data_IF_175765411216
#
_entry.id   IF_175765411216
#
_cell.length_a   1.000
_cell.length_b   1.000
_cell.length_c   1.000
_cell.angle_alpha   90.00
_cell.angle_beta   90.00
_cell.angle_gamma   90.00
#
_symmetry.space_group_name_H-M   'P 1'
#
loop_
_entity.id
_entity.type
_entity.pdbx_description
1 polymer ?
#
# COMPACT_ATOMS: atom_id res chain seq x y z
N UNK A 1 -11.41 22.15 5.16
CA UNK A 1 -10.09 22.40 5.25
C UNK A 1 -9.23 21.33 4.96
N UNK A 2 -8.52 21.39 4.32
CA UNK A 2 -7.02 20.66 4.11
C UNK A 2 -6.68 20.55 5.37
N UNK A 3 -5.93 19.34 6.09
CA UNK A 3 -4.90 18.87 7.09
C UNK A 3 -3.21 19.10 6.82
N UNK A 4 -2.64 19.70 7.56
CA UNK A 4 -2.03 20.00 7.50
C UNK A 4 -0.88 18.17 7.70
N UNK A 5 0.44 18.42 7.54
CA UNK A 5 1.30 16.75 7.79
C UNK A 5 2.60 17.34 8.57
N UNK A 6 2.84 16.45 10.04
CA UNK A 6 4.07 16.27 9.97
C UNK A 6 5.01 15.04 9.28
N UNK A 7 6.37 15.13 8.56
CA UNK A 7 6.78 14.30 7.99
C UNK A 7 7.30 13.75 8.77
N UNK A 8 7.57 12.72 8.94
CA UNK A 8 8.45 11.66 9.77
C UNK A 8 9.40 10.72 9.35
N UNK A 9 10.73 10.87 8.98
CA UNK A 9 11.50 9.55 8.49
C UNK A 9 12.47 8.81 9.25
N UNK A 10 12.42 7.63 8.45
CA UNK A 10 13.87 6.76 9.55
C UNK A 10 14.55 6.07 8.48
N UNK A 11 15.73 6.26 8.16
CA UNK A 11 16.43 5.48 7.00
C UNK A 11 17.72 4.98 8.04
N UNK A 12 17.73 3.85 7.83
CA UNK A 12 18.92 3.08 8.62
C UNK A 12 19.73 1.71 8.16
N UNK A 13 20.68 1.13 8.42
CA UNK A 13 21.18 -0.13 7.13
C UNK A 13 22.42 -0.52 8.41
N UNK A 14 22.17 -1.67 8.47
CA UNK A 14 22.74 -2.83 9.16
C UNK A 14 24.43 -4.07 7.95
N UNK A 15 25.35 -3.75 8.45
CA UNK A 15 26.15 -4.78 7.84
C UNK A 15 25.62 -6.09 8.40
N UNK A 16 25.48 -7.64 7.68
CA UNK A 16 25.52 -8.57 8.28
C UNK A 16 26.84 -8.87 8.39
N UNK A 17 28.27 -8.82 8.28
CA UNK A 17 29.46 -8.93 8.67
C UNK A 17 30.11 -7.65 9.27
N UNK A 18 30.58 -7.16 10.52
CA UNK A 18 30.87 -6.13 11.18
C UNK A 18 32.19 -6.09 10.59
N UNK A 19 32.80 -4.95 10.20
CA UNK A 19 34.44 -4.49 9.56
C UNK A 19 34.75 -4.91 7.99
N UNK A 20 33.57 -5.45 7.17
CA UNK A 20 33.81 -6.48 6.27
C UNK A 20 33.36 -5.52 4.90
N UNK A 21 34.64 -5.44 4.15
CA UNK A 21 34.20 -4.45 2.83
C UNK A 21 33.33 -5.84 1.98
N UNK A 22 32.19 -5.11 1.29
CA UNK A 22 31.33 -5.88 0.44
C UNK A 22 30.18 -6.75 1.27
N UNK A 23 30.18 -6.10 2.63
CA UNK A 23 29.89 -7.45 3.71
C UNK A 23 27.83 -7.00 2.60
N UNK A 24 27.22 -8.17 3.02
CA UNK A 24 25.68 -8.05 2.98
C UNK A 24 25.05 -6.87 3.51
N UNK A 25 23.95 -6.32 3.41
CA UNK A 25 23.65 -5.28 4.29
C UNK A 25 22.16 -5.31 3.74
N UNK A 26 21.34 -5.16 5.05
CA UNK A 26 20.21 -4.70 5.37
C UNK A 26 19.71 -3.24 5.35
N UNK A 27 18.68 -2.60 4.50
CA UNK A 27 18.36 -1.64 4.28
C UNK A 27 16.77 -1.38 4.47
N UNK A 28 16.76 -0.09 5.73
CA UNK A 28 15.58 -0.25 6.13
C UNK A 28 14.95 1.72 5.85
N UNK A 29 14.00 1.76 5.33
CA UNK A 29 13.73 3.40 5.24
C UNK A 29 12.07 3.40 5.48
N UNK A 30 11.57 4.29 5.72
CA UNK A 30 10.28 4.68 6.15
C UNK A 30 9.91 6.14 6.40
N UNK A 31 8.98 6.84 5.23
CA UNK A 31 8.47 8.03 5.74
C UNK A 31 6.87 7.53 6.25
N UNK A 32 6.35 8.32 6.93
CA UNK A 32 5.21 9.02 7.63
C UNK A 32 4.94 10.23 7.68
N UNK A 33 3.44 9.76 7.22
CA UNK A 33 2.79 11.14 7.40
C UNK A 33 1.64 11.68 8.38
N UNK A 34 2.03 12.18 9.50
CA UNK A 34 1.16 12.46 10.71
C UNK A 34 0.79 13.94 10.52
N UNK A 35 -1.16 13.71 10.62
CA UNK A 35 -1.66 14.84 10.33
C UNK A 35 -1.77 15.85 11.75
N UNK A 36 -1.39 16.77 11.19
CA UNK A 36 -1.47 18.09 12.32
C UNK A 36 -2.90 18.34 11.85
N UNK A 37 -3.54 18.82 13.45
CA UNK A 37 -5.19 19.31 13.11
C UNK A 37 -5.37 19.39 14.93
N UNK A 38 -5.75 20.73 14.80
CA UNK A 38 -6.88 21.11 15.92
C UNK A 38 -8.50 20.43 16.30
N UNK A 39 -8.91 19.74 15.91
CA UNK A 39 -9.79 18.95 15.66
C UNK A 39 -9.09 17.87 16.15
N UNK A 40 -9.33 17.57 18.02
CA UNK A 40 -9.02 16.21 18.34
C UNK A 40 -9.65 15.12 18.43
N UNK A 41 -11.04 14.97 18.19
CA UNK A 41 -11.74 13.81 17.30
C UNK A 41 -11.36 13.03 15.73
N UNK A 42 -10.55 14.61 14.95
CA UNK A 42 -9.76 13.93 13.82
C UNK A 42 -8.46 13.28 13.97
N UNK A 43 -7.89 13.90 15.42
CA UNK A 43 -6.64 13.14 15.47
C UNK A 43 -6.75 12.09 16.02
N UNK A 44 -7.40 12.06 16.78
CA UNK A 44 -7.51 10.55 17.65
C UNK A 44 -8.20 9.09 17.17
N UNK A 45 -8.86 9.89 15.88
CA UNK A 45 -9.09 8.98 14.93
C UNK A 45 -7.95 8.36 14.13
N UNK A 46 -7.46 9.26 12.72
CA UNK A 46 -6.77 9.31 12.01
C UNK A 46 -5.27 8.24 12.75
N UNK A 47 -4.87 9.49 13.57
CA UNK A 47 -3.33 8.69 14.21
C UNK A 47 -3.23 7.50 14.37
N UNK A 48 -4.42 6.48 15.04
CA UNK A 48 -4.12 5.22 15.12
C UNK A 48 -4.59 4.30 14.22
N UNK A 49 -4.67 4.97 12.81
CA UNK A 49 -5.17 4.65 11.74
C UNK A 49 -3.58 4.56 10.89
N UNK A 50 -2.92 5.36 10.89
CA UNK A 50 -1.95 5.83 10.11
C UNK A 50 -0.45 4.75 10.84
N UNK A 51 -0.61 4.94 12.28
CA UNK A 51 0.73 3.85 13.27
C UNK A 51 0.58 2.66 13.37
N UNK A 52 -0.94 1.96 12.20
CA UNK A 52 -1.04 0.64 11.78
C UNK A 52 -0.29 0.50 11.09
N UNK A 53 -0.16 1.38 9.46
CA UNK A 53 0.12 0.75 8.09
C UNK A 53 1.23 -0.13 8.15
N UNK A 54 2.28 -0.15 8.85
CA UNK A 54 3.35 -0.59 8.54
C UNK A 54 3.17 -2.06 8.74
N UNK A 55 2.10 -2.79 9.20
CA UNK A 55 1.90 -4.01 9.38
C UNK A 55 1.21 -4.83 8.56
N UNK A 56 0.36 -4.11 7.70
CA UNK A 56 -0.71 -4.62 6.82
C UNK A 56 -0.38 -5.16 5.91
N UNK A 57 1.14 -5.17 5.17
CA UNK A 57 1.67 -5.66 4.30
C UNK A 57 3.01 -6.43 4.13
N UNK A 58 2.66 -7.32 5.16
CA UNK A 58 3.27 -8.80 5.71
C UNK A 58 2.48 -9.54 4.52
N UNK A 59 2.67 -9.97 3.18
CA UNK A 59 1.99 -11.19 2.64
C UNK A 59 2.62 -12.57 2.61
N UNK A 60 2.11 -12.86 3.92
CA UNK A 60 2.64 -14.04 4.07
C UNK A 60 0.97 -14.78 3.70
N UNK A 61 1.69 -16.02 2.88
CA UNK A 61 0.82 -16.71 2.63
C UNK A 61 0.11 -17.49 3.74
N UNK A 62 -1.70 -18.04 3.19
CA UNK A 62 -2.07 -18.25 4.26
C UNK A 62 -1.58 -20.01 4.84
N UNK A 63 -1.33 -19.65 5.80
CA UNK A 63 -0.95 -20.93 6.99
C UNK A 63 -2.39 -20.80 7.75
N UNK A 64 -2.76 -21.58 7.81
CA UNK A 64 -4.41 -21.50 7.73
C UNK A 64 -4.94 -21.76 9.66
N UNK A 65 -3.82 -21.04 10.22
CA UNK A 65 -3.90 -20.57 11.96
C UNK A 65 -3.92 -19.08 12.24
N UNK A 66 -5.40 -18.45 11.89
CA UNK A 66 -5.29 -16.96 12.51
C UNK A 66 -5.48 -17.07 14.10
N UNK A 67 -4.16 -17.30 14.59
CA UNK A 67 -4.70 -16.24 15.79
C UNK A 67 -3.86 -14.24 15.31
N UNK A 68 -5.41 -14.03 15.53
CA UNK A 68 -5.42 -12.43 15.57
C UNK A 68 -4.58 -11.75 16.74
N UNK A 69 -2.96 -11.72 15.87
CA UNK A 69 -1.82 -10.89 16.97
C UNK A 69 -2.36 -9.76 16.71
N UNK A 70 -2.95 -9.29 18.31
CA UNK A 70 -2.96 -7.68 18.85
C UNK A 70 -2.04 -7.14 18.18
N UNK A 71 -2.28 -6.59 17.35
CA UNK A 71 -1.26 -4.88 16.85
C UNK A 71 -0.92 -4.32 17.79
N UNK A 72 0.40 -3.86 17.95
CA UNK A 72 0.62 -2.88 19.02
C UNK A 72 0.60 -1.66 19.13
N UNK A 73 -0.25 -0.71 19.75
CA UNK A 73 -0.18 0.75 19.74
C UNK A 73 0.78 1.65 20.39
N UNK A 74 1.19 2.22 19.00
CA UNK A 74 2.75 2.61 19.25
C UNK A 74 2.43 3.96 19.98
N UNK A 75 2.56 4.78 20.36
CA UNK A 75 2.76 6.22 21.48
C UNK A 75 2.92 7.09 20.41
N UNK A 76 4.12 7.32 19.17
CA UNK A 76 3.95 8.12 18.17
C UNK A 76 4.86 7.21 17.12
N UNK A 77 4.74 8.01 16.37
CA UNK A 77 5.31 7.80 14.82
C UNK A 77 7.23 6.95 14.82
N UNK A 78 7.64 7.73 15.85
CA UNK A 78 9.22 7.25 15.87
C UNK A 78 9.07 5.91 16.74
N UNK A 79 8.43 5.92 18.03
CA UNK A 79 8.24 4.61 18.16
C UNK A 79 7.99 3.58 17.49
N UNK A 80 6.87 4.01 16.78
CA UNK A 80 6.44 2.77 15.68
C UNK A 80 7.66 2.75 14.72
N UNK A 81 8.57 3.27 13.88
CA UNK A 81 9.39 3.59 13.06
C UNK A 81 10.63 2.66 13.57
N UNK A 82 10.89 2.95 14.74
CA UNK A 82 12.26 1.96 15.40
C UNK A 82 12.29 0.75 15.37
N UNK A 83 10.80 0.26 16.32
CA UNK A 83 10.06 -0.94 16.61
C UNK A 83 10.14 -1.99 15.13
N UNK A 84 9.74 -0.89 14.14
CA UNK A 84 10.03 -1.75 13.09
C UNK A 84 11.27 -2.32 12.27
N UNK A 85 12.22 -1.15 12.33
CA UNK A 85 13.52 -1.06 11.89
C UNK A 85 14.07 -2.32 12.57
N UNK A 86 13.87 -2.15 13.98
CA UNK A 86 14.55 -2.85 15.20
C UNK A 86 14.38 -4.27 14.72
N UNK A 87 13.44 -4.55 14.56
CA UNK A 87 12.78 -6.22 14.58
C UNK A 87 12.61 -6.53 12.61
N UNK A 88 12.82 -5.60 12.07
CA UNK A 88 13.56 -5.91 10.55
C UNK A 88 15.27 -6.53 10.68
N UNK A 89 15.83 -5.48 11.29
CA UNK A 89 17.47 -5.93 11.52
C UNK A 89 17.51 -7.22 12.45
N UNK A 90 16.31 -7.22 13.47
CA UNK A 90 16.76 -8.38 14.37
C UNK A 90 16.52 -9.77 13.39
N UNK A 91 15.40 -9.78 12.60
CA UNK A 91 15.04 -10.56 11.92
C UNK A 91 16.13 -11.17 10.61
N UNK A 92 16.87 -10.19 10.28
CA UNK A 92 17.93 -10.56 8.76
C UNK A 92 18.82 -11.10 9.50
N UNK A 93 19.57 -10.37 11.03
CA UNK A 93 20.49 -10.93 11.44
C UNK A 93 20.28 -12.39 12.32
N UNK A 94 19.05 -13.25 12.31
CA UNK A 94 18.34 -14.45 12.98
C UNK A 94 18.54 -15.35 11.34
N UNK A 95 17.96 -14.86 10.43
CA UNK A 95 18.08 -15.66 9.19
C UNK A 95 19.59 -16.09 9.21
N UNK A 96 20.60 -15.44 9.03
CA UNK A 96 22.02 -15.43 8.18
C UNK A 96 23.27 -15.53 9.77
N UNK A 97 22.30 -15.63 10.91
CA UNK A 97 23.10 -16.29 12.09
C UNK A 97 24.29 -17.14 11.77
N UNK A 98 24.24 -18.39 11.17
CA UNK A 98 24.98 -19.70 11.03
C UNK A 98 26.01 -19.22 9.73
N UNK A 99 25.61 -17.96 8.90
CA UNK A 99 26.43 -17.66 7.98
C UNK A 99 28.26 -17.20 8.54
N UNK A 100 29.07 -17.59 7.66
CA UNK A 100 30.30 -17.24 7.48
C UNK A 100 31.07 -16.82 6.70
N UNK A 101 31.76 -16.13 6.98
CA UNK A 101 32.52 -15.16 5.78
C UNK A 101 33.44 -16.14 5.44
N UNK A 102 33.10 -15.74 3.61
CA UNK A 102 33.69 -16.90 2.84
C UNK A 102 34.00 -15.99 1.56
N UNK A 103 35.06 -16.64 1.06
CA UNK A 103 35.81 -15.86 -0.46
C UNK A 103 34.72 -16.62 -1.84
N UNK A 104 33.85 -17.31 -1.83
CA UNK A 104 33.12 -17.97 -2.65
C UNK A 104 31.72 -17.44 -2.63
N UNK A 105 31.26 -16.68 -1.74
CA UNK A 105 29.85 -16.19 -1.38
C UNK A 105 29.28 -15.28 -2.73
N UNK A 106 28.43 -15.72 -2.93
CA UNK A 106 27.61 -14.28 -3.87
C UNK A 106 26.99 -13.99 -2.94
N UNK A 107 26.82 -12.55 -1.90
CA UNK A 107 26.68 -11.88 -0.75
C UNK A 107 25.22 -11.06 -1.77
N UNK A 108 25.11 -11.24 -2.99
CA UNK A 108 24.30 -10.37 -3.32
C UNK A 108 22.89 -10.77 -3.00
N UNK A 109 22.66 -12.27 -3.18
CA UNK A 109 21.50 -12.53 -2.59
C UNK A 109 20.63 -12.45 -1.29
N UNK A 110 22.02 -12.39 -0.22
CA UNK A 110 21.84 -11.72 1.23
C UNK A 110 21.57 -10.33 1.54
N UNK A 111 21.39 -9.57 0.44
CA UNK A 111 21.19 -8.08 0.65
C UNK A 111 19.50 -8.09 0.92
N UNK A 112 19.17 -7.78 1.69
CA UNK A 112 17.56 -7.24 2.36
C UNK A 112 17.42 -5.26 2.03
N UNK A 113 16.41 -5.45 2.15
CA UNK A 113 15.41 -4.08 1.93
C UNK A 113 14.60 -3.87 1.72
N UNK A 114 14.18 -3.02 2.56
CA UNK A 114 12.53 -3.13 3.23
C UNK A 114 12.23 -1.36 3.50
N UNK A 115 10.77 -0.98 2.34
CA UNK A 115 11.00 0.43 2.43
C UNK A 115 9.49 0.92 2.09
N UNK A 116 8.83 1.68 3.47
CA UNK A 116 7.77 2.19 3.55
C UNK A 116 7.31 3.85 3.01
N UNK A 117 6.52 3.99 2.09
CA UNK A 117 6.11 5.63 2.10
C UNK A 117 4.79 5.73 2.08
N UNK A 118 4.22 6.96 2.64
CA UNK A 118 3.16 7.47 2.40
C UNK A 118 3.08 8.73 2.03
N UNK A 119 2.32 8.86 1.16
CA UNK A 119 1.73 9.69 -0.14
C UNK A 119 0.48 10.50 0.18
N UNK A 120 0.31 11.59 0.13
CA UNK A 120 -1.09 12.54 0.13
C UNK A 120 -1.93 12.37 -1.27
N UNK A 121 -2.75 11.71 -1.23
CA UNK A 121 -3.49 11.60 -2.70
C UNK A 121 -4.70 12.85 -3.12
N UNK A 122 -5.46 12.42 -2.28
CA UNK A 122 -6.33 14.14 -1.74
C UNK A 122 -6.81 13.99 -0.59
N UNK A 123 -6.97 15.48 -0.06
CA UNK A 123 -6.96 16.09 0.92
C UNK A 123 -8.18 17.53 1.21
N UNK A 124 -9.34 17.17 0.63
CA UNK A 124 -10.31 18.48 1.08
C UNK A 124 -11.71 17.46 1.78
N UNK A 125 -12.36 18.63 1.83
CA UNK A 125 -13.71 18.43 1.59
C UNK A 125 -13.91 17.75 2.65
N UNK A 126 -13.32 17.30 4.03
CA UNK A 126 -13.17 16.22 4.76
C UNK A 126 -13.25 14.96 4.38
N UNK A 127 -12.27 14.90 3.15
CA UNK A 127 -12.00 13.64 2.62
C UNK A 127 -10.83 13.76 2.59
N UNK A 128 -9.87 12.71 3.34
CA UNK A 128 -8.46 12.21 3.29
C UNK A 128 -8.17 11.00 2.29
N UNK A 129 -7.08 11.01 1.60
CA UNK A 129 -6.67 10.21 0.42
C UNK A 129 -5.06 9.29 0.76
N UNK A 130 -4.97 8.67 1.03
CA UNK A 130 -3.37 8.25 1.32
C UNK A 130 -3.58 7.28 0.56
N UNK A 131 -1.74 6.54 -0.18
CA UNK A 131 -1.06 6.07 -1.21
C UNK A 131 -0.23 5.68 0.13
N UNK A 132 -0.36 4.41 0.25
CA UNK A 132 1.01 3.57 1.04
C UNK A 132 1.65 2.83 0.40
N UNK A 133 2.82 2.70 -0.05
CA UNK A 133 3.72 2.14 -0.76
C UNK A 133 4.71 1.59 -0.24
N UNK A 134 4.72 -0.07 -0.17
CA UNK A 134 5.92 -0.96 -0.02
C UNK A 134 6.62 -1.56 -0.80
N UNK A 135 8.35 -2.18 -0.41
CA UNK A 135 8.67 -2.60 -1.76
C UNK A 135 9.54 -3.62 -0.25
N UNK A 136 9.68 -4.70 -0.50
CA UNK A 136 10.43 -6.01 0.40
C UNK A 136 11.23 -6.33 -0.53
N UNK A 137 12.92 -6.27 -0.47
CA UNK A 137 13.65 -7.47 -1.35
C UNK A 137 13.93 -8.08 0.28
N UNK A 138 14.37 -9.85 0.08
CA UNK A 138 14.36 -10.88 0.93
C UNK A 138 15.33 -11.64 0.13
N UNK A 139 16.14 -11.62 -0.89
CA UNK A 139 17.06 -12.33 -1.64
C UNK A 139 16.33 -12.92 -2.95
N UNK A 140 17.19 -13.61 -3.50
CA UNK A 140 15.72 -13.91 -4.93
C UNK A 140 15.98 -13.03 -6.27
N UNK A 141 15.16 -12.94 -7.77
CA UNK A 141 15.43 -12.43 -8.45
C UNK A 141 15.12 -11.42 -8.21
N UNK A 142 13.99 -10.59 -7.93
CA UNK A 142 13.40 -9.65 -7.40
C UNK A 142 12.50 -9.32 -6.14
N UNK A 143 12.19 -8.07 -5.80
CA UNK A 143 11.77 -7.66 -4.59
C UNK A 143 10.05 -7.71 -4.86
N UNK A 144 9.47 -7.90 -3.91
CA UNK A 144 8.20 -7.59 -4.09
C UNK A 144 7.70 -5.89 -3.29
N UNK A 145 6.59 -5.73 -4.21
CA UNK A 145 5.94 -4.49 -3.96
C UNK A 145 4.40 -4.16 -4.34
N UNK A 146 3.76 -2.87 -3.69
CA UNK A 146 2.69 -3.47 -3.70
C UNK A 146 1.94 -1.86 -3.08
N UNK A 147 0.72 -1.13 -3.51
CA UNK A 147 0.45 0.04 -2.70
C UNK A 147 -0.74 -0.24 -2.17
N UNK A 148 -1.17 0.30 -1.45
CA UNK A 148 -2.66 0.46 -0.48
C UNK A 148 -2.86 1.90 -0.98
N UNK A 149 -4.37 1.73 -1.22
CA UNK A 149 -4.96 3.16 -0.84
C UNK A 149 -6.24 3.03 -0.22
N UNK A 150 -6.22 4.36 0.48
CA UNK A 150 -7.13 4.79 1.52
C UNK A 150 -7.92 5.73 1.58
N UNK A 151 -9.20 6.18 1.57
CA UNK A 151 -9.62 7.66 2.20
C UNK A 151 -10.90 7.13 3.43
N UNK A 152 -10.35 8.23 4.47
CA UNK A 152 -10.93 8.50 5.13
C UNK A 152 -12.19 9.69 5.20
N UNK A 153 -13.44 9.58 5.86
CA UNK A 153 -14.14 10.54 5.93
C UNK A 153 -13.60 10.80 7.41
N UNK A 154 -13.51 12.36 7.57
CA UNK A 154 -13.04 12.94 8.61
C UNK A 154 -14.04 13.61 9.45
N UNK A 155 -15.17 13.89 8.47
CA UNK A 155 -16.66 13.88 9.65
C UNK A 155 -17.05 13.03 10.88
N UNK A 156 -17.56 11.78 9.53
CA UNK A 156 -18.18 10.63 10.29
C UNK A 156 -16.67 9.56 10.94
N UNK A 157 -15.28 10.00 10.64
CA UNK A 157 -14.73 9.52 11.48
C UNK A 157 -14.45 8.25 10.89
N UNK A 158 -14.51 7.72 9.97
CA UNK A 158 -14.23 6.03 9.19
C UNK A 158 -13.87 5.94 8.42
N UNK A 159 -13.06 4.71 7.81
CA UNK A 159 -12.73 4.41 6.49
C UNK A 159 -14.09 4.37 5.30
N UNK A 160 -13.73 5.09 4.05
CA UNK A 160 -14.67 4.97 3.12
C UNK A 160 -14.66 3.55 2.48
N UNK A 161 -15.81 2.87 2.13
CA UNK A 161 -15.74 1.19 1.70
C UNK A 161 -16.47 1.81 0.52
N UNK A 162 -16.13 0.71 -0.85
CA UNK A 162 -17.32 0.75 -2.01
C UNK A 162 -18.74 1.00 -1.78
N UNK A 163 -19.19 0.08 -0.70
CA UNK A 163 -21.00 0.62 0.13
C UNK A 163 -21.15 2.39 0.47
N UNK A 164 -19.75 3.07 0.68
CA UNK A 164 -20.09 4.09 1.26
C UNK A 164 -19.93 5.30 -0.48
N UNK A 165 -19.37 4.68 -1.60
CA UNK A 165 -19.41 5.30 -2.67
C UNK A 165 -20.53 5.23 -3.24
N UNK A 166 -20.66 3.86 -3.45
CA UNK A 166 -22.10 2.96 -4.24
C UNK A 166 -23.24 2.67 -4.02
N UNK A 167 -23.88 3.51 -5.02
CA UNK A 167 -25.60 2.67 -4.26
C UNK A 167 -25.75 1.47 -4.57
N UNK A 168 -27.13 0.61 -4.69
CA UNK A 168 -27.52 -0.74 -4.98
C UNK A 168 -26.94 -0.82 -6.94
N UNK A 169 -26.70 -1.86 -7.18
CA UNK A 169 -26.44 -2.62 -8.49
C UNK A 169 -25.33 -2.26 -8.61
N UNK A 170 -23.98 -1.48 -8.90
CA UNK A 170 -23.12 -0.32 -9.23
C UNK A 170 -22.22 -1.35 -9.88
N UNK A 171 -22.15 -2.67 -9.52
CA UNK A 171 -20.96 -3.64 -10.01
C UNK A 171 -20.99 -3.48 -11.38
N UNK A 172 -21.83 -3.86 -12.05
CA UNK A 172 -21.73 -3.81 -13.98
C UNK A 172 -21.30 -2.39 -14.47
N UNK A 173 -21.78 -1.49 -13.87
CA UNK A 173 -21.49 -0.19 -14.50
C UNK A 173 -19.89 -0.02 -13.75
N UNK A 174 -19.22 -0.15 -13.25
CA UNK A 174 -18.40 0.29 -12.00
C UNK A 174 -17.33 -0.53 -13.34
N UNK A 175 -17.51 -2.03 -13.09
CA UNK A 175 -16.21 -2.88 -13.72
C UNK A 175 -16.41 -2.44 -15.12
N UNK A 176 -17.67 -1.98 -15.92
CA UNK A 176 -17.19 -1.71 -17.45
C UNK A 176 -16.47 -0.27 -17.45
N UNK A 177 -16.48 0.42 -16.57
CA UNK A 177 -15.48 1.98 -16.30
C UNK A 177 -14.11 1.34 -16.28
N UNK A 178 -14.05 0.35 -15.77
CA UNK A 178 -12.48 -0.10 -14.96
C UNK A 178 -12.19 -0.80 -16.21
N UNK A 179 -12.75 -1.62 -16.78
CA UNK A 179 -12.75 -2.27 -18.05
C UNK A 179 -12.11 -1.11 -19.25
N UNK A 180 -12.92 -0.06 -19.14
CA UNK A 180 -12.48 0.95 -20.16
C UNK A 180 -11.12 2.09 -19.86
N UNK A 181 -11.30 2.41 -18.43
CA UNK A 181 -9.30 2.60 -18.15
C UNK A 181 -8.23 1.24 -18.54
N UNK A 182 -8.49 0.44 -18.05
CA UNK A 182 -7.89 -1.00 -18.39
C UNK A 182 -6.97 -0.72 -19.90
N UNK A 183 -8.31 -0.70 -20.93
CA UNK A 183 -7.87 -0.57 -22.36
C UNK A 183 -7.39 -0.01 -22.65
N UNK A 184 -7.75 1.43 -21.81
CA UNK A 184 -6.45 2.74 -22.59
C UNK A 184 -5.56 2.61 -22.45
N UNK A 185 -5.50 2.38 -20.78
CA UNK A 185 -4.06 2.08 -19.81
C UNK A 185 -2.89 1.24 -20.90
N UNK A 186 -3.34 0.23 -21.47
CA UNK A 186 -2.82 -0.77 -22.39
C UNK A 186 -3.09 -0.61 -23.94
N UNK A 187 -3.86 -0.02 -24.07
CA UNK A 187 -3.81 0.46 -25.51
C UNK A 187 -4.36 -0.80 -26.05
N UNK A 188 -5.30 -1.73 -25.79
CA UNK A 188 -6.18 -2.44 -26.40
C UNK A 188 -7.37 -2.22 -27.09
N UNK A 189 -7.34 -2.48 -28.43
CA UNK A 189 -8.81 -2.73 -28.60
C UNK A 189 -9.98 -3.13 -28.36
N UNK A 190 -11.09 -2.57 -28.92
CA UNK A 190 -12.38 -2.99 -28.07
C UNK A 190 -12.48 -4.45 -28.35
N UNK A 191 -11.80 -5.02 -29.38
CA UNK A 191 -12.12 -6.85 -29.48
C UNK A 191 -10.66 -7.85 -29.11
N UNK A 192 -10.20 -6.65 -28.54
CA UNK A 192 -8.93 -7.93 -27.98
C UNK A 192 -9.14 -8.36 -26.52
N UNK A 193 -9.22 -9.02 -26.16
CA UNK A 193 -9.28 -10.39 -25.08
C UNK A 193 -8.53 -9.73 -23.79
N UNK A 194 -9.00 -9.52 -22.46
CA UNK A 194 -8.61 -8.68 -21.51
C UNK A 194 -7.27 -10.33 -21.00
N UNK A 195 -7.43 -11.07 -21.27
CA UNK A 195 -6.80 -12.22 -21.30
C UNK A 195 -5.36 -12.00 -21.82
N UNK A 196 -5.14 -11.26 -22.91
CA UNK A 196 -3.42 -10.31 -23.17
C UNK A 196 -2.68 -10.38 -21.84
N UNK A 197 -3.24 -9.33 -20.91
CA UNK A 197 -2.65 -9.00 -20.03
C UNK A 197 -3.33 -9.17 -18.61
N UNK A 198 -4.13 -9.99 -18.25
CA UNK A 198 -5.05 -10.09 -17.08
C UNK A 198 -5.06 -11.63 -16.95
N UNK A 199 -5.00 -12.41 -15.78
CA UNK A 199 -4.91 -13.68 -15.92
C UNK A 199 -6.62 -14.17 -16.17
N UNK A 200 -7.26 -13.23 -16.07
CA UNK A 200 -9.20 -13.40 -16.46
C UNK A 200 -9.36 -12.73 -17.40
N UNK A 201 -10.65 -12.99 -18.50
CA UNK A 201 -10.75 -12.07 -19.41
C UNK A 201 -12.25 -11.01 -18.56
N UNK A 202 -11.68 -10.74 -17.99
CA UNK A 202 -12.89 -9.87 -16.70
C UNK A 202 -11.73 -8.75 -16.07
N UNK A 203 -12.70 -7.71 -15.77
CA UNK A 203 -11.84 -7.00 -14.24
C UNK A 203 -12.99 -6.74 -13.14
N UNK A 204 -13.07 -6.53 -11.97
CA UNK A 204 -13.74 -6.54 -10.85
C UNK A 204 -12.99 -5.45 -10.46
N UNK A 205 -14.33 -5.20 -9.59
CA UNK A 205 -13.67 -3.40 -8.61
C UNK A 205 -12.98 -4.57 -7.58
N UNK A 206 -11.76 -3.70 -6.91
CA UNK A 206 -11.04 -3.82 -5.25
C UNK A 206 -11.40 -3.41 -4.70
N UNK A 207 -11.36 -3.56 -3.59
CA UNK A 207 -11.19 -2.86 -2.45
C UNK A 207 -10.03 -1.75 -2.29
N UNK A 208 -9.31 -2.05 -2.91
CA UNK A 208 -7.98 -1.12 -2.92
C UNK A 208 -7.91 0.32 -3.78
N UNK A 209 -8.96 0.78 -3.65
CA UNK A 209 -9.30 2.53 -4.08
C UNK A 209 -9.21 3.63 -2.98
N UNK A 210 -8.59 4.71 -3.54
CA UNK A 210 -9.24 6.08 -3.24
C UNK A 210 -9.73 6.71 -3.72
N UNK A 211 -10.62 7.97 -3.14
CA UNK A 211 -11.36 8.98 -3.68
C UNK A 211 -10.03 9.88 -3.75
N UNK A 212 -10.55 10.63 -5.45
CA UNK A 212 -9.52 11.97 -5.89
C UNK A 212 -10.68 12.92 -6.05
N UNK A 213 -9.94 14.36 -6.67
CA UNK A 213 -10.34 15.43 -6.61
C UNK A 213 -12.10 14.91 -7.73
N UNK A 214 -11.96 14.56 -8.77
CA UNK A 214 -12.54 14.14 -10.20
C UNK A 214 -12.71 12.79 -10.00
N UNK A 215 -12.76 11.67 -9.54
CA UNK A 215 -12.88 10.06 -9.63
C UNK A 215 -12.11 9.60 -9.03
N UNK A 216 -12.42 7.85 -9.19
CA UNK A 216 -11.58 7.11 -7.96
C UNK A 216 -10.29 6.56 -8.47
N UNK A 217 -9.22 6.44 -7.58
CA UNK A 217 -8.38 5.46 -8.36
C UNK A 217 -8.28 4.06 -7.42
N UNK A 218 -8.32 2.89 -8.32
CA UNK A 218 -8.28 1.94 -8.18
C UNK A 218 -7.00 1.14 -8.33
N UNK A 219 -6.36 0.37 -7.63
CA UNK A 219 -4.67 -0.08 -7.19
C UNK A 219 -5.51 -1.34 -7.93
N UNK A 220 -4.67 -2.78 -8.19
CA UNK A 220 -4.36 -3.86 -8.52
C UNK A 220 -2.92 -4.29 -8.59
N UNK A 221 -2.14 -4.91 -7.38
CA UNK A 221 -1.04 -5.20 -7.14
C UNK A 221 -0.38 -6.28 -8.13
N UNK A 222 0.67 -6.32 -8.21
CA UNK A 222 1.16 -7.57 -8.80
C UNK A 222 0.63 -9.08 -8.16
N UNK A 223 -0.06 -10.00 -9.56
CA UNK A 223 -0.15 -10.99 -8.93
C UNK A 223 -1.48 -10.89 -8.73
N UNK A 224 -2.35 -9.81 -8.23
CA UNK A 224 -3.80 -10.21 -7.82
C UNK A 224 -4.34 -10.26 -9.53
N UNK A 225 -4.47 -9.57 -10.64
CA UNK A 225 -4.81 -9.69 -11.75
C UNK A 225 -4.26 -10.11 -12.84
N UNK A 226 -2.80 -9.95 -12.51
CA UNK A 226 -1.98 -10.00 -13.66
C UNK A 226 -0.77 -10.86 -13.25
N UNK A 227 0.22 -11.02 -14.03
CA UNK A 227 1.73 -11.71 -13.98
C UNK A 227 2.24 -10.04 -13.18
N UNK A 228 3.75 -10.70 -12.44
CA UNK A 228 4.69 -9.74 -11.70
C UNK A 228 4.95 -8.60 -12.84
N UNK A 229 4.92 -9.19 -13.98
CA UNK A 229 5.64 -8.01 -15.09
C UNK A 229 4.34 -6.94 -15.37
N UNK A 230 3.47 -6.98 -14.94
CA UNK A 230 2.40 -5.93 -15.65
C UNK A 230 2.96 -5.18 -14.64
N UNK A 231 3.51 -5.42 -13.33
CA UNK A 231 3.73 -4.27 -11.94
C UNK A 231 2.40 -3.81 -11.23
N UNK A 232 2.33 -2.86 -11.07
CA UNK A 232 1.06 -2.34 -9.84
C UNK A 232 0.24 -1.95 -11.75
N UNK A 233 -0.90 -2.28 -11.67
CA UNK A 233 -1.84 -1.74 -12.62
C UNK A 233 -2.85 -0.91 -11.53
N UNK A 234 -2.70 0.47 -11.84
CA UNK A 234 -4.01 1.94 -11.54
C UNK A 234 -4.65 1.89 -12.51
N UNK A 235 -5.64 2.34 -11.93
CA UNK A 235 -6.95 2.40 -13.25
C UNK A 235 -7.88 3.47 -12.09
N UNK A 236 -7.64 4.82 -13.11
CA UNK A 236 -8.47 5.71 -12.85
C UNK A 236 -10.01 5.59 -13.64
N UNK A 237 -10.92 6.05 -12.45
CA UNK A 237 -12.34 5.98 -12.78
C UNK A 237 -13.23 7.35 -13.04
N UNK A 238 -13.52 7.71 -13.42
CA UNK A 238 -13.97 9.48 -13.61
C UNK A 238 -15.54 9.38 -13.03
N UNK A 239 -15.54 9.96 -11.86
CA UNK A 239 -17.17 10.52 -11.48
C UNK A 239 -17.97 10.70 -12.59
N UNK A 240 -18.14 11.22 -13.36
CA UNK A 240 -18.59 11.04 -14.93
C UNK A 240 -19.13 9.64 -15.50
N UNK A 241 -18.22 8.80 -15.51
CA UNK A 241 -18.28 7.75 -16.30
C UNK A 241 -19.25 6.69 -15.19
N UNK A 242 -19.48 6.93 -14.06
CA UNK A 242 -20.49 6.37 -13.12
C UNK A 242 -21.38 7.29 -12.30
N UNK A 243 -21.50 8.40 -12.71
CA UNK A 243 -22.32 9.00 -12.03
C UNK A 243 -23.74 8.53 -11.43
N UNK A 244 -24.50 7.83 -12.31
CA UNK A 244 -25.60 7.24 -11.66
C UNK A 244 -25.60 6.00 -11.09
N UNK A 245 -24.96 5.76 -10.71
CA UNK A 245 -24.43 4.54 -9.32
C UNK A 245 -23.79 5.18 -7.79
N UNK A 246 -22.84 6.55 -8.23
CA UNK A 246 -22.45 7.20 -6.93
C UNK A 246 -23.99 7.20 -5.85
N UNK A 247 -23.27 7.11 -4.72
CA UNK A 247 -24.34 7.48 -3.64
C UNK A 247 -24.17 9.10 -3.19
N UNK A 248 -25.67 9.26 -3.69
CA UNK A 248 -26.00 10.69 -3.28
C UNK A 248 -25.41 10.91 -1.63
N UNK A 249 -25.42 10.33 -0.54
CA UNK A 249 -24.90 10.88 0.60
C UNK A 249 -23.29 11.15 0.55
N UNK A 250 -22.69 10.86 -0.50
CA UNK A 250 -21.56 10.60 -0.55
C UNK A 250 -21.00 12.45 -1.40
N UNK A 251 -21.05 13.71 -0.19
CA UNK A 251 -20.41 14.69 -0.68
C UNK A 251 -19.08 14.84 -1.41
N UNK A 252 -18.90 14.50 -2.80
CA UNK A 252 -17.75 14.74 -3.28
C UNK A 252 -17.37 16.18 -3.60
#
# INVERSE_FOLDING_TARGET
>A
DALEFTHNSLSDSVKLFKNVDGSPIATFDINLLIPKTSRKDVADFLIPQILKIPESVSLTEDDGDKQVKKIPVFKDAAALMQANRDSFFSMYKDIFKDEKLSATNEYFAMNYANLTSTDVVYNEKNILSLAISNYDFEGGAHGNHGTTLVSYNLNEKKVITLNDVFGADYKPILNKALETSLRKKFKLASKDSLSNILFDNKIEATDNFCITNKGILFMYNPYEIASYAAGEIDLYVPFADIKQVLNPSLKL
#
